data_IF_023077985273
#
_entry.id   IF_023077985273
#
_cell.length_a   1.000
_cell.length_b   1.000
_cell.length_c   1.000
_cell.angle_alpha   90.00
_cell.angle_beta   90.00
_cell.angle_gamma   90.00
#
_symmetry.space_group_name_H-M   'P 1'
#
loop_
_entity.id
_entity.type
_entity.pdbx_description
1 polymer ?
#
# COMPACT_ATOMS: atom_id res chain seq x y z
N UNK A 1 -2.34 -0.13 -16.58
CA UNK A 1 -3.11 0.29 -17.25
C UNK A 1 -2.58 1.89 -18.38
N UNK A 2 -2.23 2.19 -18.94
CA UNK A 2 -2.05 3.41 -19.76
C UNK A 2 -2.95 4.30 -19.49
N UNK A 3 -2.50 5.81 -19.67
CA UNK A 3 -3.15 7.16 -19.20
C UNK A 3 -4.54 6.93 -20.06
N UNK A 4 -3.67 7.00 -21.52
CA UNK A 4 -5.16 6.67 -22.63
C UNK A 4 -6.09 5.77 -22.22
N UNK A 5 -5.76 4.82 -21.29
CA UNK A 5 -6.88 3.54 -20.97
C UNK A 5 -8.15 4.12 -19.84
N UNK A 6 -7.59 4.99 -18.89
CA UNK A 6 -7.98 5.59 -17.44
C UNK A 6 -9.51 6.56 -17.96
N UNK A 7 -10.28 6.81 -19.26
CA UNK A 7 -11.63 6.97 -19.59
C UNK A 7 -12.57 5.83 -19.70
N UNK A 8 -11.84 5.12 -20.11
CA UNK A 8 -12.47 3.74 -20.19
C UNK A 8 -13.08 3.10 -19.35
N UNK A 9 -11.76 2.80 -17.88
CA UNK A 9 -11.63 2.41 -16.68
C UNK A 9 -12.75 3.38 -15.50
N UNK A 10 -12.86 4.78 -15.84
CA UNK A 10 -13.80 5.50 -15.26
C UNK A 10 -15.56 5.06 -15.75
N UNK A 11 -15.12 4.99 -16.76
CA UNK A 11 -16.76 4.98 -17.23
C UNK A 11 -17.52 3.27 -17.30
N UNK A 12 -16.33 2.41 -17.14
CA UNK A 12 -16.70 0.91 -16.96
C UNK A 12 -16.98 0.75 -14.97
N UNK A 13 -16.19 1.54 -14.12
CA UNK A 13 -16.76 1.36 -12.93
C UNK A 13 -17.82 2.22 -12.81
N UNK A 14 -18.05 3.39 -13.48
CA UNK A 14 -19.46 4.04 -12.63
C UNK A 14 -20.74 3.24 -13.43
N UNK A 15 -20.16 2.52 -14.69
CA UNK A 15 -21.63 1.68 -14.89
C UNK A 15 -22.00 0.61 -14.22
N UNK A 16 -20.96 -0.16 -13.44
CA UNK A 16 -21.00 -0.88 -12.22
C UNK A 16 -21.21 -0.72 -11.42
N UNK A 17 -21.31 0.74 -10.88
CA UNK A 17 -21.57 1.33 -9.78
C UNK A 17 -23.32 1.31 -9.46
N UNK A 18 -23.89 1.85 -10.47
CA UNK A 18 -25.16 2.58 -11.24
C UNK A 18 -25.57 0.59 -11.12
N UNK A 19 -25.08 -0.26 -11.97
CA UNK A 19 -25.75 -1.66 -11.99
C UNK A 19 -26.17 -2.80 -10.55
N UNK A 20 -24.84 -2.56 -10.09
CA UNK A 20 -24.87 -2.76 -8.30
C UNK A 20 -25.05 -2.08 -7.20
N UNK A 21 -25.90 -1.02 -7.68
CA UNK A 21 -26.13 0.00 -6.15
C UNK A 21 -26.68 -0.30 -5.53
N UNK A 22 -27.27 -1.60 -5.21
CA UNK A 22 -28.48 -2.28 -4.75
C UNK A 22 -27.95 -3.26 -3.69
N UNK A 23 -26.83 -3.55 -4.31
CA UNK A 23 -26.47 -5.01 -4.25
C UNK A 23 -24.68 -4.84 -3.15
N UNK A 24 -24.08 -3.83 -4.07
CA UNK A 24 -23.07 -3.48 -2.98
C UNK A 24 -22.37 -1.74 -3.02
N UNK A 25 -21.24 -1.37 -2.82
CA UNK A 25 -20.97 -0.09 -2.65
C UNK A 25 -19.33 -0.24 -3.19
N UNK A 26 -19.53 0.49 -4.49
CA UNK A 26 -18.57 0.09 -5.65
C UNK A 26 -17.90 1.19 -5.98
N UNK A 27 -16.21 1.55 -5.99
CA UNK A 27 -15.80 2.81 -5.28
C UNK A 27 -14.65 3.00 -6.56
N UNK A 28 -14.16 4.26 -7.33
CA UNK A 28 -13.49 4.25 -8.04
C UNK A 28 -12.16 4.93 -7.42
N UNK A 29 -11.21 4.86 -7.84
CA UNK A 29 -9.69 4.44 -6.89
C UNK A 29 -8.89 3.75 -7.57
N UNK A 30 -7.84 4.69 -7.95
CA UNK A 30 -6.23 4.34 -7.92
C UNK A 30 -5.09 4.13 -6.97
N UNK A 31 -3.98 3.15 -7.54
CA UNK A 31 -3.04 3.09 -6.36
C UNK A 31 -1.67 3.97 -7.53
N UNK A 32 -1.44 5.04 -6.58
CA UNK A 32 -0.39 6.11 -7.10
C UNK A 32 0.68 6.05 -6.41
N UNK A 33 1.74 6.55 -7.44
CA UNK A 33 2.94 6.72 -6.73
C UNK A 33 3.25 8.25 -5.86
N UNK A 34 4.18 8.24 -5.33
CA UNK A 34 4.67 9.95 -5.01
C UNK A 34 5.69 10.76 -5.82
N UNK A 35 4.88 10.79 -6.80
CA UNK A 35 6.51 11.77 -7.47
C UNK A 35 6.05 13.12 -7.38
N UNK A 36 7.15 13.94 -6.80
CA UNK A 36 6.81 15.12 -6.66
C UNK A 36 6.27 15.98 -7.68
N UNK A 37 7.29 15.64 -8.87
CA UNK A 37 7.12 16.62 -9.81
C UNK A 37 5.51 16.19 -10.93
N UNK A 38 5.07 15.06 -10.50
CA UNK A 38 3.53 15.04 -11.18
C UNK A 38 2.52 15.25 -9.83
N UNK A 39 2.62 15.77 -8.87
CA UNK A 39 1.57 15.47 -7.69
C UNK A 39 0.64 16.95 -8.04
N UNK A 40 1.07 17.77 -8.85
CA UNK A 40 -0.07 18.69 -9.35
C UNK A 40 -1.01 18.14 -10.70
N UNK A 41 -0.52 17.22 -11.59
CA UNK A 41 -1.16 16.75 -12.42
C UNK A 41 -2.07 15.91 -11.96
N UNK A 42 -1.43 14.63 -11.15
CA UNK A 42 -2.32 13.40 -10.48
C UNK A 42 -3.50 14.26 -9.55
N UNK A 43 -3.29 15.20 -8.97
CA UNK A 43 -4.65 16.13 -8.12
C UNK A 43 -5.81 16.42 -9.47
N UNK A 44 -5.32 17.39 -10.72
CA UNK A 44 -5.88 17.20 -11.66
C UNK A 44 -6.75 15.97 -11.85
N UNK A 45 -5.89 14.98 -12.45
CA UNK A 45 -6.96 13.65 -12.90
C UNK A 45 -8.03 13.42 -11.39
N UNK A 46 -7.67 13.33 -10.25
CA UNK A 46 -8.29 12.87 -9.41
C UNK A 46 -9.71 13.84 -9.27
N UNK A 47 -9.59 15.24 -9.31
CA UNK A 47 -10.75 16.33 -9.55
C UNK A 47 -11.27 15.89 -11.27
N UNK A 48 -10.88 15.96 -12.21
CA UNK A 48 -11.48 15.70 -13.49
C UNK A 48 -12.24 14.06 -13.66
N UNK A 49 -11.64 13.09 -13.20
CA UNK A 49 -12.17 12.19 -12.96
C UNK A 49 -13.55 11.51 -11.85
N UNK A 50 -13.22 12.74 -11.19
CA UNK A 50 -14.22 12.80 -9.52
C UNK A 50 -13.56 11.37 -8.61
N UNK A 51 -12.73 11.06 -8.55
CA UNK A 51 -12.07 9.34 -7.92
C UNK A 51 -12.52 9.71 -6.29
N UNK A 52 -12.61 8.53 -5.77
CA UNK A 52 -13.47 8.38 -4.42
C UNK A 52 -12.11 8.43 -3.56
N UNK A 53 -11.02 8.00 -4.11
CA UNK A 53 -9.95 7.69 -3.29
C UNK A 53 -8.47 7.31 -4.16
N UNK A 54 -7.90 7.78 -3.47
CA UNK A 54 -6.14 6.93 -4.29
C UNK A 54 -5.37 6.65 -2.99
N UNK A 55 -4.24 5.70 -3.26
CA UNK A 55 -3.92 4.87 -2.48
C UNK A 55 -2.52 5.25 -2.56
N UNK A 56 -1.22 4.73 -1.64
CA UNK A 56 0.01 4.89 -1.80
C UNK A 56 0.62 3.84 -2.47
N UNK A 57 1.18 3.55 -3.69
CA UNK A 57 1.53 2.70 -3.66
C UNK A 57 3.28 2.60 -4.18
N UNK A 58 4.20 2.88 -2.77
CA UNK A 58 5.27 3.47 -2.86
C UNK A 58 6.41 2.59 -4.04
N UNK A 59 6.37 2.56 -5.06
CA UNK A 59 7.02 1.16 -5.35
C UNK A 59 8.41 2.65 -6.31
N UNK A 60 8.84 3.18 -6.40
CA UNK A 60 9.87 4.10 -6.98
C UNK A 60 10.32 5.54 -5.71
N UNK A 61 11.88 5.90 -6.09
CA UNK A 61 12.02 7.06 -5.26
C UNK A 61 11.49 8.20 -6.20
N UNK A 62 10.99 8.93 -5.95
CA UNK A 62 10.38 10.32 -6.51
C UNK A 62 10.14 9.95 -8.46
N UNK A 63 10.65 9.08 -9.27
CA UNK A 63 10.38 8.81 -10.58
C UNK A 63 10.45 7.23 -10.57
N UNK A 64 9.93 6.71 -11.65
CA UNK A 64 10.37 5.44 -12.48
C UNK A 64 11.47 5.63 -13.83
N UNK A 65 12.25 6.66 -13.62
CA UNK A 65 12.87 7.08 -14.78
C UNK A 65 14.32 6.85 -14.40
N UNK A 66 14.95 7.40 -12.66
CA UNK A 66 16.50 7.63 -12.15
C UNK A 66 17.05 6.30 -11.63
N UNK A 67 15.86 5.67 -11.00
CA UNK A 67 15.79 4.57 -9.96
C UNK A 67 15.11 3.33 -9.86
N UNK A 68 15.78 1.99 -9.77
CA UNK A 68 15.29 0.92 -9.79
C UNK A 68 14.14 0.93 -8.58
N UNK A 69 12.72 -0.10 -8.81
CA UNK A 69 11.69 -0.51 -7.95
C UNK A 69 12.31 -0.40 -6.91
N UNK A 70 11.49 -0.41 -5.75
CA UNK A 70 12.20 -0.99 -4.57
C UNK A 70 11.80 -2.43 -4.39
N UNK A 71 11.38 -3.32 -5.35
CA UNK A 71 11.24 -4.69 -5.41
C UNK A 71 12.46 -5.33 -6.58
N UNK A 72 13.76 -4.46 -6.79
CA UNK A 72 14.77 -4.68 -7.13
C UNK A 72 15.56 -5.90 -6.46
N UNK A 73 16.32 -6.57 -6.74
CA UNK A 73 16.94 -7.48 -6.65
C UNK A 73 18.50 -7.22 -5.66
N UNK A 74 18.32 -7.87 -4.61
CA UNK A 74 19.77 -7.23 -4.01
C UNK A 74 20.06 -5.97 -3.44
N UNK A 75 18.55 -4.96 -2.97
CA UNK A 75 18.76 -3.74 -2.40
C UNK A 75 19.70 -3.45 -1.21
N UNK A 76 20.37 -2.04 -1.60
CA UNK A 76 21.43 -1.53 -0.94
C UNK A 76 20.80 -0.84 0.66
N UNK A 77 21.56 -0.98 1.53
CA UNK A 77 20.85 0.33 2.81
C UNK A 77 20.53 1.57 2.03
N UNK A 78 21.14 2.13 1.47
CA UNK A 78 20.86 3.57 0.47
C UNK A 78 19.72 3.29 -0.28
N UNK A 79 18.85 2.21 -0.58
CA UNK A 79 17.76 2.37 -1.48
C UNK A 79 16.58 2.07 -0.28
N UNK A 80 16.59 1.13 0.62
CA UNK A 80 16.26 1.20 2.07
C UNK A 80 15.43 2.50 2.54
N UNK A 81 16.73 3.25 2.69
CA UNK A 81 17.03 5.19 3.26
C UNK A 81 16.03 5.58 1.93
N UNK A 82 16.24 5.35 0.58
CA UNK A 82 15.00 6.16 0.05
C UNK A 82 13.68 5.59 0.14
N UNK A 83 13.45 4.45 0.07
CA UNK A 83 12.38 4.02 0.89
C UNK A 83 11.33 4.46 1.70
N UNK A 84 12.37 4.83 2.82
CA UNK A 84 11.86 5.35 3.96
C UNK A 84 11.22 6.95 3.50
N UNK A 85 12.16 7.42 3.18
CA UNK A 85 12.37 9.45 2.24
C UNK A 85 10.77 9.27 1.77
N UNK A 86 10.90 8.40 0.70
CA UNK A 86 9.57 8.52 -0.14
C UNK A 86 8.25 8.02 0.58
N UNK A 87 8.56 6.49 1.75
CA UNK A 87 7.36 6.76 2.00
C UNK A 87 6.72 8.06 3.07
N UNK A 88 7.40 8.54 3.82
CA UNK A 88 7.44 9.37 4.63
C UNK A 88 7.18 10.43 3.98
N UNK A 89 7.58 11.18 2.92
CA UNK A 89 6.81 12.65 2.03
C UNK A 89 5.54 12.07 1.54
N UNK A 90 5.07 11.07 0.62
CA UNK A 90 4.04 10.60 -0.10
C UNK A 90 3.03 10.80 1.28
N UNK A 91 3.16 10.06 2.43
CA UNK A 91 2.08 10.01 3.92
C UNK A 91 2.26 11.69 4.39
N UNK A 92 3.03 12.37 4.32
CA UNK A 92 3.07 14.18 4.44
C UNK A 92 2.36 14.60 3.44
N UNK A 93 2.24 14.45 1.90
CA UNK A 93 1.53 15.22 1.07
C UNK A 93 0.12 15.30 1.57
N UNK A 94 -0.40 14.63 2.40
CA UNK A 94 -2.04 14.44 2.66
C UNK A 94 -2.79 13.98 1.78
N UNK A 95 -2.64 14.01 0.04
CA UNK A 95 -3.23 13.17 -0.86
C UNK A 95 -3.88 11.66 -0.57
N UNK A 96 -2.96 10.59 -0.16
CA UNK A 96 -3.15 9.76 -0.29
C UNK A 96 -3.92 8.74 0.88
N UNK A 97 -5.01 8.10 1.07
CA UNK A 97 -6.15 7.28 2.15
C UNK A 97 -5.36 6.41 2.74
N UNK A 98 -4.24 5.59 2.35
CA UNK A 98 -3.39 4.73 3.21
C UNK A 98 -2.38 4.31 2.21
N UNK A 99 -1.31 3.71 3.22
CA UNK A 99 0.28 3.38 2.86
C UNK A 99 0.18 1.53 2.20
N UNK A 100 0.12 1.70 1.08
CA UNK A 100 0.09 0.18 0.33
C UNK A 100 1.13 -0.81 0.50
N UNK A 101 1.04 -2.18 1.26
CA UNK A 101 2.31 -3.00 1.67
C UNK A 101 3.52 -1.84 1.90
N UNK A 102 3.54 -1.30 3.20
CA UNK A 102 4.46 -0.82 3.94
C UNK A 102 6.06 -1.35 3.99
N UNK A 103 5.67 -2.80 4.02
CA UNK A 103 6.75 -3.34 3.82
C UNK A 103 7.51 -3.96 3.11
N UNK A 104 7.00 -4.09 1.71
CA UNK A 104 7.63 -4.06 0.61
C UNK A 104 8.99 -3.64 0.25
N UNK A 105 9.88 -2.73 1.19
CA UNK A 105 11.10 -2.63 0.97
C UNK A 105 12.09 -3.53 1.57
N UNK A 106 11.69 -4.78 2.60
CA UNK A 106 11.91 -6.10 2.58
C UNK A 106 11.94 -6.94 1.69
N UNK A 107 11.36 -7.09 1.00
CA UNK A 107 10.95 -8.17 0.08
C UNK A 107 12.28 -8.59 -0.49
N UNK A 108 13.26 -8.58 -1.03
CA UNK A 108 14.85 -8.70 -1.60
C UNK A 108 15.65 -8.66 -0.72
N UNK A 109 15.63 -7.60 0.43
CA UNK A 109 16.55 -7.42 2.03
C UNK A 109 16.42 -8.70 2.13
N UNK A 110 18.18 -9.60 2.59
CA UNK A 110 18.35 -10.49 2.89
C UNK A 110 18.16 -10.72 4.86
N UNK A 111 17.95 -10.06 5.52
CA UNK A 111 17.49 -10.15 6.74
C UNK A 111 17.00 -8.41 7.35
N UNK A 112 15.82 -9.12 8.34
CA UNK A 112 15.86 -7.90 9.23
C UNK A 112 16.66 -7.88 10.45
N UNK A 113 17.43 -6.62 10.02
CA UNK A 113 18.28 -6.06 11.08
C UNK A 113 18.25 -5.31 11.29
N UNK A 114 19.33 -4.37 11.93
CA UNK A 114 19.07 -2.77 12.84
C UNK A 114 18.12 -1.67 12.31
N UNK A 115 18.44 -1.37 10.29
CA UNK A 115 18.50 -1.12 9.74
C UNK A 115 17.34 -0.63 9.30
N UNK A 116 16.33 -2.34 8.93
CA UNK A 116 14.91 -2.03 8.88
C UNK A 116 14.45 -2.06 10.05
N UNK A 117 15.17 -2.10 11.24
CA UNK A 117 13.86 -1.80 12.27
C UNK A 117 13.67 -0.19 12.73
N UNK A 118 14.82 0.29 12.17
CA UNK A 118 14.72 2.11 12.37
C UNK A 118 13.76 2.35 11.19
N UNK A 119 13.55 2.51 10.25
CA UNK A 119 13.23 2.49 9.19
C UNK A 119 11.19 2.09 9.33
N UNK A 120 11.40 0.93 9.65
CA UNK A 120 9.43 0.35 9.88
C UNK A 120 9.67 1.12 11.11
N UNK A 121 9.98 1.20 12.10
CA UNK A 121 9.66 2.55 12.87
C UNK A 121 9.28 4.34 12.73
N UNK A 122 10.10 4.39 12.12
CA UNK A 122 9.49 5.92 11.34
C UNK A 122 8.50 6.10 10.75
N UNK A 123 8.63 5.04 9.25
CA UNK A 123 6.97 4.86 8.83
C UNK A 123 5.94 4.58 9.83
N UNK A 124 6.13 3.48 10.74
CA UNK A 124 4.65 3.60 11.40
C UNK A 124 4.59 4.55 12.60
N UNK A 125 5.51 5.65 12.93
CA UNK A 125 5.10 6.45 13.84
C UNK A 125 4.92 7.42 13.06
N UNK A 126 5.36 8.14 11.88
CA UNK A 126 4.23 8.99 10.72
C UNK A 126 3.20 8.56 10.09
N UNK A 127 2.86 7.17 10.03
CA UNK A 127 1.87 6.41 9.79
C UNK A 127 0.95 7.09 10.72
N UNK A 128 0.82 6.76 11.85
CA UNK A 128 0.37 6.80 13.38
C UNK A 128 -0.26 8.83 13.44
N UNK A 129 1.23 9.02 13.78
CA UNK A 129 0.71 10.91 13.68
C UNK A 129 -0.23 11.36 12.94
N UNK A 130 -0.13 11.14 11.37
CA UNK A 130 -0.81 11.54 10.56
C UNK A 130 -2.29 10.86 10.67
N UNK A 131 -2.35 9.74 11.23
CA UNK A 131 -3.51 8.83 11.12
C UNK A 131 -3.73 8.01 9.78
N UNK A 132 -2.59 7.64 8.76
CA UNK A 132 -2.61 7.39 7.82
C UNK A 132 -2.77 5.90 8.04
N UNK A 133 -3.77 4.91 7.81
CA UNK A 133 -3.27 3.13 7.73
C UNK A 133 -2.96 2.85 6.87
N UNK A 134 -1.87 1.82 7.30
CA UNK A 134 -0.94 0.75 6.68
C UNK A 134 -1.77 -0.71 6.01
N UNK A 135 -1.37 -0.77 5.14
CA UNK A 135 -2.29 -1.75 4.03
C UNK A 135 -1.38 -3.14 4.84
N UNK A 136 -1.91 -4.40 5.23
CA UNK A 136 -1.61 -5.34 5.22
C UNK A 136 -2.33 -5.95 4.07
N UNK A 137 -0.96 -6.50 3.25
CA UNK A 137 -1.42 -6.72 1.98
C UNK A 137 -1.04 -8.50 1.77
N UNK A 138 -2.49 -9.15 1.28
CA UNK A 138 -2.25 -10.73 1.36
C UNK A 138 -1.58 -10.75 -0.14
N UNK A 139 -1.42 -10.21 -0.67
CA UNK A 139 -1.46 -10.87 -2.42
C UNK A 139 0.34 -11.45 -2.60
N UNK A 140 1.21 -11.60 -1.47
CA UNK A 140 2.30 -11.52 -1.33
C UNK A 140 2.69 -12.92 -0.63
N UNK A 141 2.73 -13.97 -1.73
CA UNK A 141 3.06 -15.48 -0.94
C UNK A 141 4.02 -15.78 0.07
N UNK A 142 3.73 -16.83 0.78
CA UNK A 142 4.70 -17.06 1.97
C UNK A 142 6.06 -17.04 1.49
N UNK A 143 6.92 -16.34 1.89
CA UNK A 143 8.60 -16.20 1.50
C UNK A 143 9.60 -18.16 1.41
N UNK A 144 10.05 -18.20 0.90
CA UNK A 144 11.14 -19.06 0.02
C UNK A 144 11.79 -18.95 1.31
N UNK A 145 12.27 -19.77 2.11
CA UNK A 145 13.45 -19.51 3.18
C UNK A 145 14.92 -20.27 2.46
N UNK A 146 14.69 -20.83 1.46
CA UNK A 146 15.72 -22.13 0.55
C UNK A 146 16.21 -20.51 -0.32
N UNK A 147 15.33 -19.70 -0.59
CA UNK A 147 15.90 -18.57 -1.45
C UNK A 147 16.29 -17.53 -0.37
N UNK A 148 15.87 -17.27 1.20
CA UNK A 148 15.92 -15.90 1.89
C UNK A 148 15.23 -15.14 1.32
N UNK A 149 14.04 -15.47 0.64
CA UNK A 149 12.73 -14.60 0.07
C UNK A 149 12.00 -14.51 1.58
N UNK A 150 11.85 -13.24 2.39
CA UNK A 150 11.06 -12.95 3.13
C UNK A 150 9.61 -13.24 2.61
N UNK A 151 8.90 -13.52 4.37
CA UNK A 151 7.59 -13.21 3.88
C UNK A 151 6.84 -12.14 4.27
N UNK A 152 5.71 -11.58 2.93
CA UNK A 152 5.25 -10.43 2.95
C UNK A 152 3.91 -10.81 3.50
N UNK A 153 3.02 -10.07 4.17
CA UNK A 153 3.72 -9.37 5.26
C UNK A 153 4.48 -9.52 6.06
N UNK A 154 6.02 -8.88 6.30
CA UNK A 154 6.85 -8.96 7.24
C UNK A 154 6.41 -8.98 8.85
N UNK A 155 6.29 -9.86 9.34
CA UNK A 155 6.07 -10.29 10.92
C UNK A 155 6.68 -9.52 11.96
N UNK A 156 8.10 -8.75 11.80
CA UNK A 156 8.91 -7.95 12.24
C UNK A 156 8.48 -6.60 12.37
N UNK A 157 7.75 -6.44 11.20
CA UNK A 157 7.42 -5.19 10.49
C UNK A 157 5.77 -4.47 11.60
N UNK A 158 4.97 -5.83 11.09
CA UNK A 158 3.63 -5.81 12.13
C UNK A 158 3.75 -5.98 13.63
N UNK A 159 4.90 -6.71 13.87
CA UNK A 159 5.43 -6.30 15.27
C UNK A 159 5.43 -4.64 16.11
N UNK A 160 6.28 -4.08 14.69
CA UNK A 160 6.47 -2.44 15.28
C UNK A 160 5.07 -1.74 15.06
N UNK A 161 4.67 -2.29 13.93
CA UNK A 161 3.64 -1.62 13.64
C UNK A 161 2.09 -1.22 15.28
N UNK A 162 2.17 -2.78 15.30
CA UNK A 162 1.53 -3.11 17.10
C UNK A 162 2.04 -1.81 18.30
N UNK A 163 3.24 -2.46 17.95
CA UNK A 163 4.01 -1.33 19.32
C UNK A 163 3.72 0.47 18.99
N UNK A 164 3.83 0.77 17.84
CA UNK A 164 3.73 1.77 17.71
C UNK A 164 2.01 2.21 17.27
N UNK A 165 1.00 1.49 18.02
CA UNK A 165 -0.46 1.97 17.69
C UNK A 165 -0.95 1.88 16.41
N UNK A 166 -0.59 1.40 15.03
CA UNK A 166 -1.00 1.86 14.15
C UNK A 166 -2.34 0.91 13.55
N UNK A 167 -2.83 1.58 12.51
CA UNK A 167 -4.27 1.11 12.23
C UNK A 167 -3.65 0.26 11.22
N UNK A 168 -4.41 -1.10 10.27
CA UNK A 168 -4.03 -1.65 9.37
C UNK A 168 -5.44 -1.76 8.86
N UNK A 169 -5.41 -1.35 7.15
CA UNK A 169 -6.58 -2.00 6.37
C UNK A 169 -6.22 -3.39 5.58
N UNK A 170 -7.04 -4.57 5.30
CA UNK A 170 -6.19 -5.63 4.73
C UNK A 170 -7.04 -5.52 2.97
N UNK A 171 -5.45 -5.51 2.36
CA UNK A 171 -5.79 -5.02 0.57
C UNK A 171 -5.06 -6.82 0.38
N UNK A 172 -6.02 -6.70 -0.37
CA UNK A 172 -6.47 -8.26 -1.63
C UNK A 172 -4.73 -8.02 -2.56
N UNK A 173 -4.58 -7.14 -3.19
CA UNK A 173 -4.08 -6.46 -4.27
C UNK A 173 -4.00 -7.54 -5.48
N UNK A 174 -5.50 -7.85 -5.66
CA UNK A 174 -5.86 -9.18 -6.54
C UNK A 174 -5.97 -8.86 -8.23
N UNK A 175 -4.73 -9.44 -9.17
CA UNK A 175 -4.76 -9.24 -10.26
C UNK A 175 -5.57 -10.22 -11.23
N UNK A 176 -6.64 -11.24 -10.44
CA UNK A 176 -7.67 -12.00 -10.79
C UNK A 176 -8.57 -12.14 -10.01
N UNK A 177 -9.73 -12.07 -10.15
CA UNK A 177 -10.92 -12.37 -9.44
C UNK A 177 -11.23 -14.02 -8.37
N UNK A 178 -10.30 -14.66 -8.72
CA UNK A 178 -10.11 -15.93 -8.13
C UNK A 178 -9.58 -15.54 -6.77
N UNK A 179 -8.84 -14.55 -6.35
CA UNK A 179 -8.57 -14.33 -5.95
C UNK A 179 -8.98 -13.71 -4.83
N UNK A 180 -10.18 -12.86 -4.87
CA UNK A 180 -10.93 -12.43 -4.42
C UNK A 180 -12.55 -12.97 -3.81
N UNK A 181 -12.33 -14.41 -4.39
CA UNK A 181 -13.41 -15.76 -3.69
C UNK A 181 -12.64 -16.47 -2.72
N UNK A 182 -11.52 -16.64 -2.83
CA UNK A 182 -10.72 -17.06 -0.99
C UNK A 182 -10.81 -16.26 0.04
N UNK A 183 -11.33 -16.97 0.93
CA UNK A 183 -11.92 -16.15 2.48
C UNK A 183 -10.47 -16.35 3.23
N UNK A 184 -9.83 -17.42 2.80
CA UNK A 184 -9.16 -17.79 3.87
C UNK A 184 -7.84 -17.45 4.48
N UNK A 185 -7.29 -16.44 3.42
CA UNK A 185 -6.01 -15.40 3.36
C UNK A 185 -6.90 -14.29 4.05
N UNK A 186 -7.89 -13.51 3.90
CA UNK A 186 -8.18 -12.77 4.40
C UNK A 186 -8.84 -12.76 5.85
N UNK A 187 -9.20 -14.08 6.08
CA UNK A 187 -9.50 -14.40 7.89
C UNK A 187 -8.26 -14.59 8.71
N UNK A 188 -7.30 -15.71 7.70
CA UNK A 188 -5.50 -15.70 8.45
C UNK A 188 -5.17 -14.28 8.96
N UNK A 189 -5.02 -13.39 8.14
CA UNK A 189 -4.37 -11.82 7.86
C UNK A 189 -5.89 -11.29 9.12
N UNK A 190 -6.83 -11.05 9.36
CA UNK A 190 -7.39 -10.75 10.02
C UNK A 190 -7.10 -11.08 11.81
N UNK A 191 -6.86 -12.60 12.03
CA UNK A 191 -6.79 -13.50 13.26
C UNK A 191 -5.28 -12.92 13.81
N UNK A 192 -4.13 -12.54 12.37
CA UNK A 192 -2.97 -12.38 12.97
C UNK A 192 -2.43 -11.09 13.23
N UNK A 193 -3.62 -9.96 13.08
CA UNK A 193 -3.39 -8.81 13.06
C UNK A 193 -4.27 -8.57 14.61
N UNK A 194 -5.13 -9.13 15.00
CA UNK A 194 -5.81 -9.16 16.38
C UNK A 194 -5.26 -9.96 17.36
N UNK A 195 -4.13 -10.87 16.82
CA UNK A 195 -3.72 -11.76 17.62
C UNK A 195 -1.82 -10.42 18.12
N UNK A 196 -1.94 -9.42 17.27
CA UNK A 196 -0.84 -8.71 17.65
C UNK A 196 -1.50 -7.09 17.95
N UNK A 197 -2.96 -7.18 18.00
CA UNK A 197 -3.46 -6.22 19.20
C UNK A 197 -3.66 -5.09 18.20
N UNK A 198 -3.58 -5.08 17.13
CA UNK A 198 -3.95 -3.92 15.82
C UNK A 198 -5.20 -3.58 14.91
N UNK A 199 -5.62 -2.25 15.69
CA UNK A 199 -6.97 -2.17 14.95
C UNK A 199 -7.22 -2.15 13.60
N UNK A 200 -8.02 -2.84 13.06
CA UNK A 200 -8.22 -3.14 11.53
C UNK A 200 -9.19 -2.17 11.41
N UNK A 201 -9.39 -1.33 10.54
CA UNK A 201 -10.20 -0.31 9.64
C UNK A 201 -10.65 -1.34 8.45
N UNK A 202 -12.17 -0.56 8.16
CA UNK A 202 -12.81 -1.08 6.90
C UNK A 202 -13.13 0.09 6.36
N UNK A 203 -12.87 1.15 6.75
CA UNK A 203 -13.37 2.62 6.32
C UNK A 203 -11.88 3.38 6.10
N UNK A 204 -12.00 4.16 5.12
CA UNK A 204 -10.59 4.62 4.67
C UNK A 204 -11.03 6.14 4.49
N UNK A 205 -10.54 7.10 4.25
CA UNK A 205 -10.53 8.67 3.68
C UNK A 205 -10.97 8.35 2.31
N UNK A 206 -12.15 9.09 2.03
CA UNK A 206 -12.29 9.83 0.74
C UNK A 206 -12.16 10.68 0.19
N UNK A 207 -11.59 11.58 -1.05
CA UNK A 207 -11.41 12.43 -1.57
C UNK A 207 -12.85 13.58 -1.40
N UNK A 208 -13.94 13.21 -1.64
CA UNK A 208 -15.04 14.00 -0.92
C UNK A 208 -15.97 13.44 0.22
#
# INVERSE_FOLDING_TARGET
>A
MRLEELPEYVASIRNLKEKYRDQMSIKIGLECEYFPDYMHWLKGIIQEYELDYVIFGNHFFHTDEKFPPFTHLNPTTDMLELYEESAIEGMESGLFSYLAHPDLFMRNYPTFDRHCKLISRHICRTAKRLNVPLEYNISYKQGNEKEAIPSLPHPEFWKIAANEECTAIIGVDAHDNRRLENQADYNQALKKLQELGIQVTDTIRFLR
#
